data_IF_688252518690
#
_entry.id   IF_688252518690
#
_cell.length_a   1.000
_cell.length_b   1.000
_cell.length_c   1.000
_cell.angle_alpha   90.00
_cell.angle_beta   90.00
_cell.angle_gamma   90.00
#
_symmetry.space_group_name_H-M   'P 1'
#
loop_
_entity.id
_entity.type
_entity.pdbx_description
1 polymer ?
#
# COMPACT_ATOMS: atom_id res chain seq x y z
N UNK A 1 -24.73 1.25 -30.53
CA UNK A 1 -25.59 1.37 -29.23
C UNK A 1 -24.74 0.63 -27.72
N UNK A 2 -23.86 1.82 -27.23
CA UNK A 2 -23.53 0.87 -26.16
C UNK A 2 -24.00 0.60 -25.15
N UNK A 3 -23.88 0.06 -23.72
CA UNK A 3 -24.70 -0.24 -22.62
C UNK A 3 -24.67 1.11 -21.64
N UNK A 4 -23.83 2.02 -22.47
CA UNK A 4 -23.94 3.50 -21.01
C UNK A 4 -25.00 3.95 -22.03
N UNK A 5 -25.59 3.77 -23.48
CA UNK A 5 -26.60 4.73 -23.64
C UNK A 5 -27.88 4.31 -23.15
N UNK A 6 -28.02 3.49 -22.68
CA UNK A 6 -29.08 2.57 -21.69
C UNK A 6 -29.22 3.49 -20.11
N UNK A 7 -28.23 3.24 -19.70
CA UNK A 7 -28.27 3.47 -18.10
C UNK A 7 -27.54 5.18 -18.03
N UNK A 8 -28.37 6.24 -17.73
CA UNK A 8 -28.01 7.39 -17.54
C UNK A 8 -27.44 7.94 -15.94
N UNK A 9 -27.94 6.90 -15.07
CA UNK A 9 -27.95 6.70 -13.42
C UNK A 9 -26.23 6.15 -13.75
N UNK A 10 -25.64 6.06 -14.35
CA UNK A 10 -23.87 5.18 -14.48
C UNK A 10 -23.02 6.38 -15.01
N UNK A 11 -23.47 7.41 -15.34
CA UNK A 11 -22.99 8.70 -15.99
C UNK A 11 -22.44 9.61 -14.30
N UNK A 12 -22.07 8.90 -13.73
CA UNK A 12 -21.57 9.50 -12.31
C UNK A 12 -20.67 8.44 -11.84
N UNK A 13 -20.56 7.22 -12.48
CA UNK A 13 -19.81 6.43 -11.57
C UNK A 13 -18.19 6.41 -12.54
N UNK A 14 -17.46 7.19 -12.24
CA UNK A 14 -15.94 7.10 -12.38
C UNK A 14 -15.18 6.44 -10.98
N UNK A 15 -15.36 5.33 -11.02
CA UNK A 15 -14.66 4.49 -10.05
C UNK A 15 -13.39 4.29 -11.33
N UNK A 16 -12.49 4.99 -10.83
CA UNK A 16 -11.09 4.97 -10.80
C UNK A 16 -10.30 6.57 -10.81
N UNK A 17 -9.54 6.38 -9.76
CA UNK A 17 -8.39 5.66 -9.03
C UNK A 17 -7.95 6.05 -7.79
N UNK A 18 -8.62 5.91 -6.96
CA UNK A 18 -7.67 5.58 -5.41
C UNK A 18 -6.45 4.14 -5.78
N UNK A 19 -5.46 4.15 -6.44
CA UNK A 19 -4.89 3.13 -6.73
C UNK A 19 -3.90 3.57 -8.29
N UNK A 20 -2.80 3.75 -8.07
CA UNK A 20 -1.91 3.83 -9.13
C UNK A 20 -1.26 2.75 -9.27
N UNK A 21 -1.64 1.47 -9.83
CA UNK A 21 -0.75 0.80 -9.83
C UNK A 21 0.83 0.22 -10.20
N UNK A 22 1.26 1.73 -10.90
CA UNK A 22 2.69 1.97 -11.20
C UNK A 22 3.48 2.12 -10.08
N UNK A 23 2.78 2.50 -8.88
CA UNK A 23 3.67 3.01 -7.59
C UNK A 23 3.98 1.90 -6.73
N UNK A 24 3.48 0.39 -6.57
CA UNK A 24 3.17 -0.42 -5.46
C UNK A 24 4.56 -1.42 -6.18
N UNK A 25 5.50 -1.21 -7.02
CA UNK A 25 6.15 -2.31 -7.04
C UNK A 25 6.22 -3.75 -7.13
N UNK A 26 4.82 -3.94 -6.76
CA UNK A 26 3.84 -5.78 -7.33
C UNK A 26 3.08 -5.36 -7.92
N UNK A 27 2.96 -6.10 -9.00
CA UNK A 27 1.52 -5.94 -9.78
C UNK A 27 0.41 -6.58 -9.20
N UNK A 28 -0.49 -5.22 -8.41
CA UNK A 28 -1.62 -4.76 -7.70
C UNK A 28 -2.84 -5.24 -8.97
N UNK A 29 -4.34 -5.77 -8.42
CA UNK A 29 -5.43 -4.93 -9.12
C UNK A 29 -6.55 -4.65 -8.04
N UNK A 30 -7.46 -4.02 -8.31
CA UNK A 30 -8.91 -3.73 -8.05
C UNK A 30 -9.71 -5.00 -8.48
N UNK A 31 -10.35 -5.52 -7.20
CA UNK A 31 -11.02 -6.87 -7.44
C UNK A 31 -12.66 -6.50 -6.84
N UNK A 32 -13.67 -5.83 -7.53
CA UNK A 32 -14.80 -5.10 -6.71
C UNK A 32 -14.08 -3.96 -5.55
N UNK A 33 -14.34 -4.36 -4.12
CA UNK A 33 -14.03 -3.58 -3.08
C UNK A 33 -12.38 -3.98 -2.68
N UNK A 34 -11.95 -5.19 -3.36
CA UNK A 34 -10.59 -5.22 -2.79
C UNK A 34 -9.65 -5.45 -3.39
N UNK A 35 -8.28 -5.66 -2.84
CA UNK A 35 -6.86 -4.77 -3.74
C UNK A 35 -6.21 -7.04 -3.85
N UNK A 36 -6.01 -6.98 -4.65
CA UNK A 36 -5.20 -8.24 -5.12
C UNK A 36 -4.36 -8.34 -5.67
N UNK A 37 -2.58 -9.45 -5.00
CA UNK A 37 -2.32 -9.82 -5.78
C UNK A 37 -1.75 -10.83 -6.28
N UNK A 38 -1.97 -11.27 -7.61
CA UNK A 38 -2.31 -12.37 -8.32
C UNK A 38 -3.06 -12.52 -8.03
N UNK A 39 -3.59 -13.91 -7.43
CA UNK A 39 -4.90 -14.24 -7.02
C UNK A 39 -4.96 -13.92 -5.39
N UNK A 40 -4.34 -13.64 -4.70
CA UNK A 40 -4.22 -13.31 -3.37
C UNK A 40 -5.26 -11.91 -3.23
N UNK A 41 -6.00 -12.26 -1.94
CA UNK A 41 -6.95 -11.42 -1.82
C UNK A 41 -6.38 -10.75 -0.63
N UNK A 42 -5.60 -9.44 -0.55
CA UNK A 42 -5.47 -8.76 0.71
C UNK A 42 -6.20 -8.69 1.54
N UNK A 43 -7.15 -8.43 1.66
CA UNK A 43 -8.25 -8.47 2.67
C UNK A 43 -8.17 -9.73 3.19
N UNK A 44 -8.29 -10.80 3.03
CA UNK A 44 -8.31 -12.10 3.30
C UNK A 44 -7.42 -12.36 3.86
N UNK A 45 -5.96 -12.18 3.45
CA UNK A 45 -4.92 -12.29 4.15
C UNK A 45 -4.53 -12.09 5.25
N UNK A 46 -5.16 -10.29 5.67
CA UNK A 46 -4.82 -9.71 6.83
C UNK A 46 -6.26 -9.80 7.43
N UNK A 47 -6.99 -10.42 6.85
CA UNK A 47 -8.33 -11.26 7.93
C UNK A 47 -7.63 -12.98 8.62
N UNK A 48 -6.33 -13.28 8.08
CA UNK A 48 -6.34 -14.41 8.11
C UNK A 48 -4.93 -14.46 9.03
N UNK A 49 -4.35 -13.70 8.89
CA UNK A 49 -2.73 -13.33 9.78
C UNK A 49 -2.96 -12.77 11.09
N UNK A 50 -3.57 -11.46 10.97
CA UNK A 50 -3.88 -10.98 12.02
C UNK A 50 -2.45 -9.64 12.29
N UNK A 51 -1.45 -10.40 11.58
CA UNK A 51 -0.31 -9.32 11.60
C UNK A 51 0.26 -8.54 10.80
N UNK A 52 0.63 -7.76 10.38
CA UNK A 52 1.78 -7.07 9.37
C UNK A 52 2.21 -8.08 8.14
N UNK A 53 2.05 -7.65 7.19
CA UNK A 53 2.81 -8.66 5.89
C UNK A 53 3.12 -7.88 4.58
N UNK A 54 4.63 -7.70 4.71
CA UNK A 54 4.85 -7.90 2.98
C UNK A 54 4.43 -8.41 1.73
N UNK A 55 4.15 -7.69 0.42
CA UNK A 55 3.89 -8.70 -0.23
C UNK A 55 5.55 -8.64 -1.30
N UNK A 56 5.94 -9.65 -1.86
CA UNK A 56 7.11 -9.85 -2.63
C UNK A 56 6.68 -9.79 -4.45
N UNK A 57 7.77 -9.70 -4.83
CA UNK A 57 7.67 -9.70 -6.38
C UNK A 57 6.85 -10.66 -6.97
N UNK A 58 6.65 -12.01 -6.78
CA UNK A 58 6.01 -12.99 -6.85
C UNK A 58 4.57 -12.26 -6.74
N UNK A 59 4.25 -11.72 -5.50
CA UNK A 59 3.09 -11.47 -5.06
C UNK A 59 2.85 -12.60 -3.79
N UNK A 60 3.65 -13.08 -3.00
CA UNK A 60 2.96 -13.84 -1.90
C UNK A 60 3.74 -13.28 -0.40
N UNK A 61 2.69 -13.38 0.42
CA UNK A 61 2.40 -12.43 1.65
C UNK A 61 3.87 -13.21 2.39
N UNK A 62 4.88 -12.52 2.48
CA UNK A 62 5.54 -12.32 3.88
C UNK A 62 5.35 -11.67 5.29
N UNK A 63 6.02 -12.35 6.32
CA UNK A 63 5.38 -11.85 7.58
C UNK A 63 6.45 -10.81 7.99
N UNK A 64 6.19 -9.51 8.35
CA UNK A 64 6.92 -8.33 8.67
C UNK A 64 7.91 -8.44 9.81
N UNK A 65 7.57 -9.61 10.76
CA UNK A 65 8.64 -10.18 11.71
C UNK A 65 9.82 -10.84 10.86
N UNK A 66 9.70 -11.38 10.53
CA UNK A 66 10.72 -12.65 9.55
C UNK A 66 11.59 -12.00 8.74
N UNK A 67 10.82 -10.43 8.03
CA UNK A 67 11.91 -10.26 6.93
C UNK A 67 13.52 -9.68 7.30
N UNK A 68 14.55 -9.87 6.57
CA UNK A 68 15.99 -9.45 6.47
C UNK A 68 15.96 -8.08 6.57
N UNK A 69 16.44 -7.67 7.69
CA UNK A 69 16.90 -5.69 7.54
C UNK A 69 16.97 -5.47 5.96
N UNK A 70 17.74 -6.31 4.95
CA UNK A 70 18.49 -6.50 4.10
C UNK A 70 17.63 -6.17 2.74
N UNK A 71 16.55 -6.48 2.75
CA UNK A 71 15.75 -7.01 1.86
C UNK A 71 14.48 -5.68 2.14
N UNK A 72 14.52 -5.02 0.56
CA UNK A 72 13.54 -4.34 0.75
C UNK A 72 12.05 -5.17 -0.02
N UNK A 73 10.88 -4.19 0.93
CA UNK A 73 9.63 -4.54 0.02
C UNK A 73 8.68 -3.52 -0.23
N UNK A 74 8.36 -3.37 -1.39
CA UNK A 74 7.57 -1.94 -1.88
C UNK A 74 5.99 -1.67 -1.56
N UNK A 75 5.16 -2.81 -0.95
CA UNK A 75 4.05 -3.46 -0.73
C UNK A 75 4.03 -3.92 0.78
N UNK A 76 2.88 -3.19 1.87
CA UNK A 76 2.89 -3.44 2.85
C UNK A 76 1.90 -3.38 3.25
N UNK A 77 1.03 -4.69 3.74
CA UNK A 77 -0.44 -4.68 4.21
C UNK A 77 -0.47 -4.97 6.13
N UNK A 78 -0.96 -4.34 6.59
CA UNK A 78 -1.33 -4.15 7.54
C UNK A 78 -2.96 -3.84 7.76
N UNK A 79 -3.27 -3.17 9.51
CA UNK A 79 -4.57 -2.87 9.62
C UNK A 79 -4.35 -1.50 10.52
N UNK A 80 -5.54 -0.59 10.25
CA UNK A 80 -5.95 0.31 10.90
C UNK A 80 -6.10 0.13 12.56
N UNK A 81 -5.12 0.94 13.63
CA UNK A 81 -6.08 1.04 14.90
C UNK A 81 -6.47 1.83 15.01
N UNK A 82 -6.43 2.67 14.56
CA UNK A 82 -7.37 4.14 15.23
C UNK A 82 -6.97 4.92 13.84
N UNK A 83 -8.25 6.30 13.96
CA UNK A 83 -8.67 7.26 12.83
C UNK A 83 -9.05 8.52 13.22
N UNK A 84 -8.67 9.68 13.51
CA UNK A 84 -8.62 10.64 13.81
C UNK A 84 -9.04 11.47 12.51
N UNK A 85 -10.66 11.74 12.26
CA UNK A 85 -10.76 12.48 10.85
C UNK A 85 -11.04 14.43 11.50
N UNK A 86 -10.29 15.08 11.29
CA UNK A 86 -10.30 16.94 11.53
C UNK A 86 -9.89 17.96 10.31
N UNK A 87 -11.09 18.33 9.95
CA UNK A 87 -10.24 19.57 8.75
C UNK A 87 -9.85 19.34 7.90
N UNK A 88 -10.64 18.26 6.83
CA UNK A 88 -9.86 17.53 5.52
C UNK A 88 -8.49 17.44 6.06
N UNK A 89 -8.13 16.24 7.27
CA UNK A 89 -6.95 15.67 7.42
C UNK A 89 -7.48 14.46 7.93
N UNK A 90 -6.64 13.36 7.96
CA UNK A 90 -7.34 12.00 8.40
C UNK A 90 -6.04 12.05 8.87
N UNK A 91 -5.78 11.20 10.00
CA UNK A 91 -4.56 10.40 10.84
C UNK A 91 -4.93 9.29 11.16
N UNK A 92 -4.43 8.17 10.48
CA UNK A 92 -4.53 6.95 10.25
C UNK A 92 -3.08 6.08 11.28
N UNK A 93 -3.85 5.50 12.68
CA UNK A 93 -2.65 4.99 12.73
C UNK A 93 -2.48 3.59 12.52
N UNK A 94 -1.92 2.79 12.35
CA UNK A 94 -1.13 1.43 11.71
C UNK A 94 -0.59 0.67 12.26
N UNK A 95 -1.20 -0.94 12.66
CA UNK A 95 -0.26 -1.81 13.29
C UNK A 95 0.94 -2.46 12.61
N UNK A 96 1.96 -1.44 12.31
CA UNK A 96 2.58 -1.87 11.62
C UNK A 96 3.80 -1.04 12.28
N UNK A 97 5.36 -1.49 12.20
CA UNK A 97 6.25 -0.57 12.31
C UNK A 97 6.52 -0.08 10.79
N UNK A 98 7.10 0.86 10.83
CA UNK A 98 7.86 1.48 8.90
C UNK A 98 8.97 1.55 8.72
N UNK A 99 9.57 1.35 8.04
CA UNK A 99 11.30 0.98 7.85
C UNK A 99 11.47 2.55 7.91
N UNK A 100 12.69 2.98 8.82
CA UNK A 100 12.84 4.22 9.14
C UNK A 100 13.53 5.20 7.68
N UNK A 101 13.67 4.79 6.91
CA UNK A 101 14.54 5.09 5.35
C UNK A 101 13.32 4.68 4.44
N UNK A 102 12.38 4.84 4.66
CA UNK A 102 11.53 4.72 3.64
C UNK A 102 10.19 5.56 3.96
N UNK A 103 9.82 6.49 2.61
CA UNK A 103 8.98 7.04 2.01
C UNK A 103 7.73 6.22 1.90
N UNK A 104 6.38 7.16 1.66
CA UNK A 104 5.36 6.52 1.41
C UNK A 104 4.61 7.03 0.61
N UNK A 105 4.23 6.31 -0.16
CA UNK A 105 3.97 6.84 -1.92
C UNK A 105 2.47 6.44 -2.14
N UNK A 106 1.70 5.44 -1.59
CA UNK A 106 0.13 5.68 -1.97
C UNK A 106 -0.46 4.68 -1.08
N UNK A 107 -1.52 4.71 -0.64
CA UNK A 107 -1.98 3.77 0.01
C UNK A 107 -3.58 3.46 -0.30
N UNK A 108 -3.82 2.31 -0.23
CA UNK A 108 -5.10 1.42 -0.46
C UNK A 108 -6.26 0.82 0.87
N UNK A 109 -7.26 0.79 0.95
CA UNK A 109 -8.41 0.40 1.70
C UNK A 109 -8.63 -1.03 0.99
N UNK A 110 -7.84 -1.92 1.04
CA UNK A 110 -8.74 -3.40 0.62
C UNK A 110 -10.14 -3.48 1.83
N UNK A 111 -10.64 -3.92 0.68
CA UNK A 111 -11.94 -4.48 1.11
C UNK A 111 -13.68 -3.06 1.55
N UNK A 112 -13.03 -1.74 1.68
CA UNK A 112 -14.03 -0.74 1.24
C UNK A 112 -13.99 -0.24 0.32
N UNK A 113 -15.87 -0.02 0.57
CA UNK A 113 -16.12 0.77 -0.65
C UNK A 113 -15.44 2.15 -0.85
N UNK A 114 -15.51 2.49 -1.55
CA UNK A 114 -14.70 4.29 -2.47
C UNK A 114 -16.50 5.45 -2.84
N UNK A 115 -17.19 5.25 -3.02
CA UNK A 115 -18.13 5.61 -3.16
C UNK A 115 -17.85 6.95 -1.74
N UNK A 116 -18.69 8.25 -2.28
CA UNK A 116 -18.06 9.38 -1.63
C UNK A 116 -16.66 9.57 -0.82
N UNK A 117 -15.63 8.77 -1.38
CA UNK A 117 -14.60 8.73 -1.31
C UNK A 117 -13.65 10.33 -1.74
N UNK A 118 -13.03 11.29 -0.92
CA UNK A 118 -12.11 12.69 -0.99
C UNK A 118 -11.03 12.67 -0.70
N UNK A 119 -10.34 13.17 -1.56
CA UNK A 119 -8.69 13.65 -1.50
C UNK A 119 -8.37 14.53 -0.58
N UNK A 120 -7.69 13.87 0.41
CA UNK A 120 -7.48 14.52 1.68
C UNK A 120 -5.60 14.15 1.74
N UNK A 121 -5.43 15.07 3.07
CA UNK A 121 -3.45 15.38 3.66
C UNK A 121 -4.50 13.84 4.47
N UNK A 122 -3.74 12.79 4.24
CA UNK A 122 -3.91 11.22 4.86
C UNK A 122 -1.98 11.17 5.76
N UNK A 123 -2.49 11.61 7.07
CA UNK A 123 -1.26 11.15 7.70
C UNK A 123 -1.02 9.45 8.34
N UNK A 124 -0.34 9.03 7.85
CA UNK A 124 0.07 7.35 8.49
C UNK A 124 0.71 7.87 9.63
N UNK A 125 0.38 6.80 10.94
CA UNK A 125 1.26 6.74 12.09
C UNK A 125 1.91 5.23 12.55
N UNK A 126 2.90 5.00 12.45
CA UNK A 126 3.09 3.44 12.60
C UNK A 126 3.53 3.27 14.19
N UNK A 127 3.54 1.99 14.74
CA UNK A 127 3.98 1.70 16.05
C UNK A 127 5.16 2.05 16.67
N UNK A 128 5.91 2.82 15.90
CA UNK A 128 7.12 3.30 16.51
C UNK A 128 6.88 4.83 16.38
N UNK A 129 5.69 5.38 16.22
CA UNK A 129 4.97 7.05 16.21
C UNK A 129 5.90 7.85 15.43
N UNK A 130 6.38 7.25 13.87
CA UNK A 130 6.75 7.89 13.00
C UNK A 130 5.57 8.04 12.22
N UNK A 131 5.61 9.70 11.45
CA UNK A 131 4.54 9.98 10.51
C UNK A 131 4.88 10.22 9.33
N UNK A 132 3.91 9.89 8.43
CA UNK A 132 4.40 9.88 7.36
C UNK A 132 2.68 10.83 6.46
N UNK A 133 2.86 11.65 5.65
CA UNK A 133 2.12 12.41 5.00
C UNK A 133 1.77 12.01 3.93
N UNK A 134 0.42 11.88 2.77
CA UNK A 134 0.44 11.82 1.73
C UNK A 134 -0.58 12.46 1.19
N UNK A 135 -0.86 12.81 0.05
CA UNK A 135 -2.01 13.49 -0.59
C UNK A 135 -2.64 12.65 -1.24
N UNK A 136 -4.00 11.98 -0.92
CA UNK A 136 -4.62 10.22 -1.41
C UNK A 136 -5.96 10.66 -1.36
N UNK A 137 -6.60 9.56 -2.16
CA UNK A 137 -8.21 9.48 -1.89
C UNK A 137 -8.02 8.51 -0.64
N UNK A 138 -9.35 9.37 0.31
CA UNK A 138 -9.80 8.21 1.63
C UNK A 138 -11.22 8.22 1.22
N UNK A 139 -11.99 6.75 1.77
CA UNK A 139 -12.98 6.47 1.55
C UNK A 139 -13.86 7.20 2.70
N UNK A 140 -15.63 7.31 2.18
CA UNK A 140 -15.78 8.55 2.95
C UNK A 140 -16.43 7.52 4.53
N UNK A 141 -16.09 6.54 5.24
CA UNK A 141 -15.91 5.24 6.26
C UNK A 141 -15.03 4.75 6.21
N UNK A 142 -13.81 4.79 7.07
CA UNK A 142 -12.93 4.26 7.77
C UNK A 142 -13.12 3.69 8.92
N UNK A 143 -12.88 2.37 8.60
CA UNK A 143 -13.17 1.14 9.15
C UNK A 143 -11.56 0.69 10.55
N UNK A 144 -12.34 0.96 11.63
CA UNK A 144 -10.96 0.77 12.57
C UNK A 144 -10.80 -0.92 13.02
N UNK A 145 -9.69 -1.52 12.61
CA UNK A 145 -9.19 -2.57 12.17
C UNK A 145 -9.36 -2.85 10.93
N UNK A 146 -10.14 -2.29 9.93
CA UNK A 146 -10.11 -2.45 8.59
C UNK A 146 -8.60 -2.35 7.50
N UNK A 147 -8.68 -3.60 6.73
CA UNK A 147 -7.23 -3.65 6.25
C UNK A 147 -6.85 -2.12 5.15
N UNK A 148 -5.30 -2.07 5.28
CA UNK A 148 -4.57 -0.95 4.93
C UNK A 148 -3.36 -1.55 4.01
N UNK A 149 -3.43 -1.39 2.84
CA UNK A 149 -2.09 -1.49 2.36
C UNK A 149 -1.27 0.22 1.86
N UNK A 150 0.07 -0.23 2.03
CA UNK A 150 0.91 1.07 1.66
C UNK A 150 1.98 0.52 0.42
N UNK A 151 2.31 1.69 -0.44
CA UNK A 151 3.19 1.59 -1.16
C UNK A 151 4.75 2.15 -0.76
N UNK A 152 5.99 1.38 -0.37
CA UNK A 152 6.64 2.38 0.50
C UNK A 152 7.93 2.31 -0.91
N UNK A 153 8.84 3.26 -0.76
CA UNK A 153 9.86 3.28 -1.49
C UNK A 153 10.88 4.02 -0.37
N UNK A 154 12.39 3.20 -0.27
CA UNK A 154 13.36 3.50 0.27
C UNK A 154 13.89 5.29 -0.37
N UNK A 155 14.48 6.02 0.82
CA UNK A 155 14.68 7.41 0.40
C UNK A 155 16.26 7.72 0.73
N UNK A 156 16.95 6.31 0.72
CA UNK A 156 18.05 6.14 0.61
C UNK A 156 18.16 4.94 -0.60
N UNK A 157 18.65 4.74 -1.91
CA UNK A 157 18.54 4.11 -2.85
C UNK A 157 19.99 3.29 -2.21
N UNK A 158 19.14 1.50 -1.84
CA UNK A 158 20.51 1.00 -1.68
C UNK A 158 21.68 0.76 -2.80
N UNK A 159 22.71 0.61 -2.08
CA UNK A 159 23.99 0.67 -3.04
C UNK A 159 23.60 -0.25 -3.73
N UNK A 160 23.76 -0.64 -5.05
CA UNK A 160 23.66 -1.71 -5.52
C UNK A 160 25.18 -2.11 -5.18
N UNK A 161 25.59 -3.22 -4.50
CA UNK A 161 27.05 -3.87 -4.42
C UNK A 161 27.10 -4.48 -6.34
N UNK A 162 28.45 -3.59 -6.87
CA UNK A 162 28.68 -3.32 -8.21
C UNK A 162 29.25 -4.46 -8.26
N UNK A 163 28.66 -5.77 -8.96
CA UNK A 163 28.92 -7.04 -9.07
C UNK A 163 29.78 -7.02 -10.50
N UNK A 164 30.57 -5.87 -10.41
CA UNK A 164 31.99 -5.75 -11.50
C UNK A 164 32.59 -4.75 -11.10
N UNK A 165 33.47 -5.35 -9.80
CA UNK A 165 34.83 -5.74 -9.88
C UNK A 165 35.58 -6.22 -10.80
N UNK A 166 36.52 -5.87 -11.85
CA UNK A 166 37.50 -6.36 -12.83
C UNK A 166 38.09 -7.27 -11.90
N UNK A 167 38.18 -8.94 -11.96
CA UNK A 167 39.25 -9.64 -11.16
C UNK A 167 40.67 -8.67 -12.30
N UNK A 168 41.30 -8.33 -11.41
CA UNK A 168 42.64 -7.46 -12.12
C UNK A 168 43.91 -9.25 -11.98
N UNK A 169 43.74 -9.38 -13.58
CA UNK A 169 43.90 -10.50 -13.65
C UNK A 169 46.13 -10.16 -13.37
N UNK A 170 46.88 -10.42 -12.30
CA UNK A 170 48.13 -10.36 -12.31
C UNK A 170 48.26 -11.19 -12.88
N UNK A 171 49.49 -10.31 -14.43
CA UNK A 171 50.29 -11.37 -14.88
C UNK A 171 51.89 -11.37 -14.16
N UNK A 172 52.12 -12.71 -14.18
CA UNK A 172 54.04 -12.42 -14.01
C UNK A 172 54.55 -12.94 -14.53
#
# INVERSE_FOLDING_TARGET
MTLFDILPSLKGVTVTRTFETATWGTPLRTAGTDVVAGDLSLRTESLHRKIAFYIDADGEPICQSLCPTSVWFPTLVTRITSVIVAHGRVVVHVDAALPLHSALLDLAFPGTHLAGATTVDITVVDLSRHRRTLHAEVPAHLTVTGTVALALSPVITPRTPDLRAPLRTVTV
#
